data_IF_643944378768
#
_entry.id   IF_643944378768
#
_cell.length_a   1.000
_cell.length_b   1.000
_cell.length_c   1.000
_cell.angle_alpha   90.00
_cell.angle_beta   90.00
_cell.angle_gamma   90.00
#
_symmetry.space_group_name_H-M   'P 1'
#
loop_
_entity.id
_entity.type
_entity.pdbx_description
1 polymer ?
#
# COMPACT_ATOMS: atom_id res chain seq x y z
N UNK A 1 -21.33 32.52 -50.93
CA UNK A 1 -20.08 31.70 -51.21
C UNK A 1 -18.68 32.35 -50.19
N UNK A 2 -18.10 31.55 -49.85
CA UNK A 2 -16.77 31.65 -48.83
C UNK A 2 -16.68 32.85 -47.98
N UNK A 3 -15.51 32.53 -46.94
CA UNK A 3 -15.36 31.57 -45.99
C UNK A 3 -14.04 32.18 -44.92
N UNK A 4 -14.73 32.48 -43.93
CA UNK A 4 -13.32 32.01 -42.98
C UNK A 4 -12.61 33.82 -42.01
N UNK A 5 -12.64 33.95 -41.02
CA UNK A 5 -12.49 33.31 -39.91
C UNK A 5 -12.04 33.85 -38.69
N UNK A 6 -12.27 33.18 -37.40
CA UNK A 6 -12.36 33.02 -36.21
C UNK A 6 -11.59 33.95 -35.31
N UNK A 7 -11.76 35.11 -34.84
CA UNK A 7 -10.84 34.30 -33.52
C UNK A 7 -12.06 34.94 -32.10
N UNK A 8 -12.81 34.04 -31.83
CA UNK A 8 -13.47 33.99 -30.55
C UNK A 8 -12.13 33.20 -29.11
N UNK A 9 -11.74 34.57 -28.90
CA UNK A 9 -10.98 34.08 -28.01
C UNK A 9 -11.45 34.48 -26.88
N UNK A 10 -12.28 33.44 -26.56
CA UNK A 10 -13.14 33.48 -24.94
C UNK A 10 -11.92 32.39 -24.60
N UNK A 11 -10.88 33.56 -23.60
CA UNK A 11 -10.10 32.70 -22.34
C UNK A 11 -11.67 32.20 -21.32
N UNK A 12 -12.25 31.43 -21.58
CA UNK A 12 -12.94 30.82 -20.73
C UNK A 12 -11.19 29.55 -20.04
N UNK A 13 -10.74 30.14 -18.85
CA UNK A 13 -10.02 30.12 -17.94
C UNK A 13 -10.90 28.83 -17.49
N UNK A 14 -11.23 27.82 -17.87
CA UNK A 14 -11.64 26.36 -17.81
C UNK A 14 -10.68 26.28 -16.44
N UNK A 15 -10.56 26.77 -15.56
CA UNK A 15 -10.28 26.43 -13.84
C UNK A 15 -10.95 24.76 -13.93
N UNK A 16 -10.63 24.08 -14.15
CA UNK A 16 -11.04 22.60 -13.65
C UNK A 16 -11.24 22.86 -12.31
N UNK A 17 -12.01 22.87 -11.40
CA UNK A 17 -12.24 23.25 -10.27
C UNK A 17 -12.80 21.36 -10.27
N UNK A 18 -12.14 20.71 -10.42
CA UNK A 18 -12.26 19.02 -9.76
C UNK A 18 -12.80 19.12 -8.67
N UNK A 19 -14.19 19.53 -8.28
CA UNK A 19 -15.18 19.58 -7.65
C UNK A 19 -14.86 17.98 -6.90
N UNK A 20 -14.39 18.07 -5.48
CA UNK A 20 -14.37 16.36 -5.20
C UNK A 20 -15.82 15.91 -5.10
N UNK A 21 -16.08 14.70 -5.32
CA UNK A 21 -17.31 14.03 -5.20
C UNK A 21 -17.64 13.65 -3.24
N UNK A 22 -18.29 13.64 -3.27
CA UNK A 22 -18.50 13.30 -1.73
C UNK A 22 -19.01 11.76 -1.77
N UNK A 23 -18.15 10.48 -0.92
CA UNK A 23 -18.81 9.46 -0.70
C UNK A 23 -19.56 8.95 0.76
N UNK A 24 -20.00 7.99 0.60
CA UNK A 24 -20.69 7.73 2.02
C UNK A 24 -20.87 6.22 2.33
N UNK A 25 -20.61 6.13 3.74
CA UNK A 25 -20.95 4.88 4.30
C UNK A 25 -22.00 4.58 5.49
N UNK A 26 -23.04 3.96 4.81
CA UNK A 26 -24.28 3.73 5.56
C UNK A 26 -23.48 1.88 6.31
N UNK A 27 -24.04 2.42 7.65
CA UNK A 27 -24.06 1.10 8.03
C UNK A 27 -24.50 0.47 9.62
N UNK A 28 -24.43 -0.64 9.77
CA UNK A 28 -24.93 -0.97 11.25
C UNK A 28 -23.94 -2.15 11.65
N UNK A 29 -23.82 -1.63 13.19
CA UNK A 29 -22.73 -2.70 13.95
C UNK A 29 -23.55 -3.88 14.18
N UNK A 30 -23.40 -5.04 15.03
CA UNK A 30 -23.74 -5.91 15.64
C UNK A 30 -22.63 -6.70 16.74
N UNK A 31 -23.13 -6.90 17.53
CA UNK A 31 -22.51 -6.97 19.31
C UNK A 31 -21.01 -6.50 19.07
N UNK A 32 -21.36 -5.11 18.71
CA UNK A 32 -20.42 -4.32 19.02
C UNK A 32 -20.00 -3.83 20.29
N UNK A 33 -18.51 -3.94 20.63
CA UNK A 33 -18.65 -3.20 22.34
C UNK A 33 -18.12 -2.45 22.86
N UNK A 34 -18.21 -1.64 21.85
CA UNK A 34 -18.38 0.00 22.19
C UNK A 34 -19.69 1.08 21.67
N UNK A 35 -19.87 2.24 22.24
CA UNK A 35 -20.76 3.06 21.38
C UNK A 35 -20.25 4.04 20.79
N UNK A 36 -19.09 3.69 19.93
CA UNK A 36 -18.22 4.33 18.97
C UNK A 36 -17.53 3.50 17.71
N UNK A 37 -18.02 3.77 16.40
CA UNK A 37 -17.02 3.41 15.20
C UNK A 37 -16.01 4.02 15.20
N UNK A 38 -14.47 3.73 15.12
CA UNK A 38 -13.37 4.51 14.77
C UNK A 38 -13.01 4.02 13.34
N UNK A 39 -12.85 5.42 12.63
CA UNK A 39 -12.28 4.72 11.05
C UNK A 39 -10.73 5.18 10.70
N UNK A 40 -10.15 4.75 9.45
CA UNK A 40 -8.61 5.22 9.51
C UNK A 40 -8.63 4.94 7.98
N UNK A 41 -8.38 6.08 6.99
CA UNK A 41 -8.12 5.97 5.69
C UNK A 41 -6.62 5.35 5.56
N UNK A 42 -6.45 4.54 4.86
CA UNK A 42 -5.19 3.59 4.51
C UNK A 42 -4.62 3.92 3.13
N UNK A 43 -3.92 5.24 2.95
CA UNK A 43 -3.39 5.39 1.72
C UNK A 43 -2.35 4.43 1.47
N UNK A 44 -1.87 3.32 1.08
CA UNK A 44 -0.98 2.16 0.79
C UNK A 44 0.18 2.64 0.15
N UNK A 45 0.24 4.00 -0.22
CA UNK A 45 1.69 4.50 -0.58
C UNK A 45 2.03 5.68 0.35
N UNK A 46 1.15 5.73 1.93
CA UNK A 46 1.57 6.58 2.94
C UNK A 46 0.58 6.45 3.89
N UNK A 47 1.13 5.52 4.92
CA UNK A 47 0.28 5.67 6.06
C UNK A 47 0.27 6.87 6.91
N UNK A 48 1.17 7.87 6.68
CA UNK A 48 1.17 8.92 7.08
C UNK A 48 0.26 9.72 6.57
N UNK A 49 -0.10 10.15 5.60
CA UNK A 49 -1.40 10.57 5.14
C UNK A 49 -2.15 9.78 5.37
N UNK A 50 -2.88 9.35 6.16
CA UNK A 50 -4.02 8.87 6.48
C UNK A 50 -4.63 9.81 7.59
N UNK A 51 -6.06 9.83 7.14
CA UNK A 51 -7.15 10.65 8.08
C UNK A 51 -7.70 9.77 8.96
N UNK A 52 -8.05 10.19 10.17
CA UNK A 52 -8.75 8.89 11.22
C UNK A 52 -9.77 9.65 11.68
N UNK A 53 -10.62 9.06 12.26
CA UNK A 53 -11.83 10.08 13.14
C UNK A 53 -12.73 8.78 14.28
N UNK A 54 -13.52 9.28 14.67
CA UNK A 54 -15.06 8.25 15.21
C UNK A 54 -16.24 8.70 14.70
N UNK A 55 -17.16 7.88 14.78
CA UNK A 55 -18.88 8.58 15.33
C UNK A 55 -19.62 7.83 16.13
N UNK A 56 -19.74 8.34 16.36
CA UNK A 56 -20.88 7.48 17.82
C UNK A 56 -22.16 7.23 16.88
N UNK A 57 -22.48 5.90 17.24
CA UNK A 57 -23.46 4.73 16.94
C UNK A 57 -24.76 5.23 17.69
N UNK A 58 -26.08 5.31 17.05
CA UNK A 58 -27.00 5.52 17.35
C UNK A 58 -27.96 4.03 18.39
N UNK A 59 -29.05 4.20 18.71
CA UNK A 59 -29.03 3.63 19.80
C UNK A 59 -29.59 1.88 19.45
N UNK A 60 -29.49 1.33 18.00
CA UNK A 60 -29.71 0.36 17.18
C UNK A 60 -28.55 -0.34 16.48
N UNK A 61 -27.22 0.83 16.68
CA UNK A 61 -25.95 0.60 16.40
C UNK A 61 -25.74 1.03 14.93
N UNK A 62 -26.30 1.88 14.65
CA UNK A 62 -26.76 2.53 13.17
C UNK A 62 -25.67 3.91 13.29
N UNK A 63 -25.16 3.89 11.90
CA UNK A 63 -24.23 5.02 11.67
C UNK A 63 -23.89 5.78 10.12
N UNK A 64 -23.23 6.90 9.89
CA UNK A 64 -22.92 7.26 8.88
C UNK A 64 -21.41 7.69 8.75
N UNK A 65 -21.46 7.43 8.12
CA UNK A 65 -19.81 8.56 7.79
C UNK A 65 -19.27 8.86 6.30
N UNK A 66 -19.69 10.17 6.34
CA UNK A 66 -19.12 11.23 5.14
C UNK A 66 -17.81 11.28 5.23
N UNK A 67 -17.81 11.39 3.59
CA UNK A 67 -16.28 11.47 3.13
C UNK A 67 -16.51 12.92 2.35
N UNK A 68 -16.14 14.31 2.85
CA UNK A 68 -16.62 15.08 1.56
C UNK A 68 -14.78 15.34 0.54
N UNK A 69 -15.56 15.78 -0.55
CA UNK A 69 -14.36 16.49 -1.41
C UNK A 69 -12.89 15.12 -2.47
N UNK A 70 -13.91 13.91 -2.57
CA UNK A 70 -13.28 12.82 -2.41
C UNK A 70 -12.55 13.11 -4.48
N UNK A 71 -11.10 12.90 -4.52
CA UNK A 71 -10.47 13.27 -5.68
C UNK A 71 -10.37 11.63 -6.23
N UNK A 72 -10.21 11.01 -5.75
CA UNK A 72 -9.81 9.78 -6.13
C UNK A 72 -10.22 8.33 -5.01
N UNK A 73 -10.42 6.91 -5.78
CA UNK A 73 -10.68 6.11 -4.42
C UNK A 73 -9.42 6.03 -3.78
N UNK A 74 -10.37 5.39 -2.42
CA UNK A 74 -9.87 5.47 -1.25
C UNK A 74 -10.07 3.90 -1.28
N UNK A 75 -9.18 3.70 0.24
CA UNK A 75 -9.33 2.59 1.13
C UNK A 75 -9.54 3.27 2.11
N UNK A 76 -10.23 2.26 3.20
CA UNK A 76 -10.21 3.06 4.68
C UNK A 76 -10.36 1.82 5.48
N UNK A 77 -10.61 1.79 6.87
CA UNK A 77 -10.90 0.50 7.78
C UNK A 77 -11.66 1.23 8.85
N UNK A 78 -12.27 0.21 9.16
CA UNK A 78 -12.99 0.10 10.74
C UNK A 78 -12.89 -0.41 11.89
N UNK A 79 -12.96 -0.23 13.33
CA UNK A 79 -12.97 -0.95 14.12
C UNK A 79 -13.22 -0.36 15.49
N UNK A 80 -13.71 -1.33 16.41
CA UNK A 80 -14.09 -1.03 17.98
C UNK A 80 -13.32 0.22 18.49
N UNK A 81 -11.97 -0.38 18.30
CA UNK A 81 -11.01 0.39 19.38
C UNK A 81 -9.99 1.27 18.81
N UNK A 82 -10.18 2.32 19.40
CA UNK A 82 -9.04 3.45 19.14
C UNK A 82 -7.66 3.02 18.74
N UNK A 83 -7.46 2.13 19.66
CA UNK A 83 -5.45 1.81 19.63
C UNK A 83 -5.03 1.41 18.67
N UNK A 84 -6.14 0.14 17.90
CA UNK A 84 -5.88 0.06 16.38
C UNK A 84 -5.74 0.63 14.93
N UNK A 85 -6.31 2.25 15.59
CA UNK A 85 -5.62 3.07 14.40
C UNK A 85 -4.94 4.02 14.41
N UNK A 86 -4.35 3.77 15.55
CA UNK A 86 -2.77 4.68 15.65
C UNK A 86 -1.82 3.15 15.43
N UNK A 87 -2.10 1.91 15.95
CA UNK A 87 -1.00 0.79 15.38
C UNK A 87 -1.10 0.92 13.87
N UNK A 88 -2.29 0.53 13.37
CA UNK A 88 -2.65 0.66 12.31
C UNK A 88 -1.30 1.82 10.95
N UNK A 89 -1.43 3.41 11.13
CA UNK A 89 -1.29 4.06 10.95
C UNK A 89 0.73 3.81 11.02
N UNK A 90 1.32 3.18 12.34
CA UNK A 90 2.72 2.90 12.05
C UNK A 90 3.22 1.93 11.80
N UNK A 91 2.31 0.68 11.43
CA UNK A 91 2.31 -0.89 11.17
C UNK A 91 2.60 -0.99 9.29
N UNK A 92 1.67 -0.27 8.92
CA UNK A 92 1.66 -0.73 7.70
C UNK A 92 2.10 -1.03 6.78
N UNK A 93 3.56 -0.36 6.52
CA UNK A 93 4.19 0.02 5.64
C UNK A 93 5.36 -1.02 5.87
N UNK A 94 5.64 -1.33 6.69
CA UNK A 94 7.30 -1.87 6.98
C UNK A 94 7.69 -2.90 7.90
N UNK A 95 7.08 -2.76 9.42
CA UNK A 95 6.71 -3.78 10.61
C UNK A 95 7.33 -5.10 10.07
N UNK A 96 6.61 -5.78 9.11
CA UNK A 96 7.31 -6.95 8.45
C UNK A 96 8.37 -6.68 8.09
N UNK A 97 9.38 -6.13 7.71
CA UNK A 97 10.51 -6.14 6.98
C UNK A 97 11.68 -5.97 7.46
N UNK A 98 11.64 -6.26 9.05
CA UNK A 98 12.59 -6.12 10.38
C UNK A 98 13.55 -7.39 9.86
N UNK A 99 14.85 -7.30 11.07
CA UNK A 99 15.56 -8.68 11.03
C UNK A 99 15.02 -9.94 11.74
N UNK A 100 14.22 -9.83 12.09
CA UNK A 100 13.14 -10.86 12.78
C UNK A 100 11.98 -11.07 12.07
N UNK A 101 12.84 -11.58 10.41
CA UNK A 101 11.36 -12.13 9.85
C UNK A 101 10.83 -13.71 10.71
N UNK A 102 9.85 -13.51 11.43
CA UNK A 102 9.24 -14.68 11.58
C UNK A 102 8.55 -14.83 10.24
N UNK A 103 8.75 -16.29 9.53
CA UNK A 103 8.20 -17.39 8.62
C UNK A 103 6.43 -17.43 9.19
N UNK A 104 6.47 -17.06 10.21
CA UNK A 104 4.74 -16.87 11.06
C UNK A 104 3.97 -15.78 11.03
N UNK A 105 3.09 -15.48 9.55
CA UNK A 105 1.57 -14.87 10.17
C UNK A 105 2.56 -13.22 9.60
N UNK A 106 2.54 -13.00 8.75
CA UNK A 106 2.56 -11.30 8.98
C UNK A 106 1.03 -11.18 9.90
N UNK A 107 1.16 -10.57 10.63
CA UNK A 107 0.00 -10.20 11.85
C UNK A 107 -0.60 -9.40 10.55
N UNK A 108 -1.63 -9.96 9.80
CA UNK A 108 -2.43 -8.96 8.76
C UNK A 108 -3.37 -7.95 10.01
N UNK A 109 -3.01 -6.94 10.13
CA UNK A 109 -3.87 -6.22 11.65
C UNK A 109 -5.13 -6.38 10.59
N UNK A 110 -5.58 -6.42 9.25
CA UNK A 110 -6.53 -6.23 8.36
C UNK A 110 -7.33 -7.53 8.64
N UNK A 111 -6.93 -8.62 9.23
CA UNK A 111 -7.74 -9.58 9.15
C UNK A 111 -8.60 -10.19 9.96
N UNK A 112 -7.49 -9.99 11.46
CA UNK A 112 -8.19 -10.55 12.81
C UNK A 112 -8.97 -9.66 13.87
N UNK A 113 -9.08 -8.46 13.35
CA UNK A 113 -9.83 -7.59 14.37
C UNK A 113 -10.12 -5.49 13.58
N UNK A 114 -10.23 -5.81 12.13
CA UNK A 114 -9.89 -4.30 11.42
C UNK A 114 -10.64 -4.73 10.27
N UNK A 115 -12.18 -4.27 9.53
CA UNK A 115 -12.80 -4.42 8.64
C UNK A 115 -12.41 -3.32 7.74
N UNK A 116 -11.58 -3.56 6.21
CA UNK A 116 -10.96 -2.63 5.33
C UNK A 116 -11.86 -2.72 4.20
N UNK A 117 -12.35 -1.52 3.75
CA UNK A 117 -13.39 -1.01 2.81
C UNK A 117 -12.81 -0.05 1.85
N UNK A 118 -13.26 -0.52 0.55
CA UNK A 118 -13.20 0.47 -0.07
C UNK A 118 -14.48 1.90 -0.86
N UNK A 119 -13.67 3.27 -1.40
CA UNK A 119 -14.63 3.80 -2.05
C UNK A 119 -14.72 4.51 -2.90
N UNK A 120 -15.17 5.18 -3.63
CA UNK A 120 -14.95 5.93 -5.03
C UNK A 120 -15.50 7.26 -4.85
N UNK A 121 -15.20 8.10 -5.65
CA UNK A 121 -15.61 9.59 -5.56
C UNK A 121 -17.34 9.33 -6.32
N UNK A 122 -17.87 9.44 -5.00
CA UNK A 122 -19.56 9.40 -5.34
C UNK A 122 -20.16 8.46 -5.15
N UNK A 123 -19.54 7.53 -4.47
CA UNK A 123 -20.23 6.09 -3.95
C UNK A 123 -20.98 6.13 -2.76
N UNK A 124 -22.04 5.37 -2.80
CA UNK A 124 -22.81 4.95 -1.25
C UNK A 124 -22.93 3.84 -1.26
N UNK A 125 -21.96 3.92 -0.18
CA UNK A 125 -21.83 2.09 0.44
C UNK A 125 -22.84 1.69 1.43
N UNK A 126 -23.36 0.49 1.36
CA UNK A 126 -23.92 -0.04 2.89
C UNK A 126 -23.42 -1.48 3.28
N UNK A 127 -23.34 -1.43 4.63
CA UNK A 127 -22.42 -2.54 4.89
C UNK A 127 -22.88 -3.04 6.51
N UNK A 128 -23.38 -4.01 6.69
CA UNK A 128 -23.45 -4.64 8.54
C UNK A 128 -22.22 -5.01 8.77
N UNK A 129 -22.28 -4.84 9.63
CA UNK A 129 -20.65 -5.25 10.25
C UNK A 129 -20.91 -6.07 11.53
N UNK A 130 -20.61 -7.80 11.73
CA UNK A 130 -20.97 -8.64 12.96
C UNK A 130 -19.74 -8.99 13.17
N UNK A 131 -19.87 -8.54 14.65
CA UNK A 131 -18.34 -9.15 15.19
C UNK A 131 -18.97 -10.62 16.09
N UNK A 132 -17.53 -11.30 15.64
CA UNK A 132 -18.17 -13.05 16.69
C UNK A 132 -17.81 -13.17 17.65
N UNK A 133 -16.96 -12.44 18.31
CA UNK A 133 -16.17 -11.89 19.65
C UNK A 133 -16.16 -10.58 19.78
N UNK A 134 -15.64 -10.15 21.35
CA UNK A 134 -14.79 -8.99 21.54
C UNK A 134 -13.13 -9.26 20.43
N UNK A 135 -13.09 -9.43 20.81
CA UNK A 135 -11.05 -9.66 19.56
C UNK A 135 -10.91 -11.12 18.19
N UNK A 136 -12.50 -11.23 17.72
CA UNK A 136 -12.49 -11.82 16.41
C UNK A 136 -12.58 -11.22 15.41
N UNK A 137 -12.99 -11.95 14.52
CA UNK A 137 -13.24 -11.65 12.88
C UNK A 137 -14.36 -10.86 12.85
N UNK A 138 -14.36 -9.91 11.85
CA UNK A 138 -15.53 -8.91 11.58
C UNK A 138 -16.18 -9.49 10.05
N UNK A 139 -17.05 -10.01 10.51
CA UNK A 139 -18.10 -10.37 9.08
C UNK A 139 -18.90 -9.05 8.61
N UNK A 140 -18.42 -8.99 7.06
CA UNK A 140 -19.46 -7.92 6.08
C UNK A 140 -20.16 -8.25 5.44
N UNK A 141 -21.68 -8.24 5.49
CA UNK A 141 -22.42 -7.81 4.65
C UNK A 141 -22.61 -6.69 3.80
N UNK A 142 -22.45 -6.96 2.26
CA UNK A 142 -22.35 -5.84 1.28
C UNK A 142 -23.95 -5.83 0.68
N UNK A 143 -24.33 -4.53 0.53
CA UNK A 143 -25.43 -4.12 -0.47
C UNK A 143 -25.49 -3.07 -1.02
N UNK A 144 -26.15 -3.04 -2.19
CA UNK A 144 -26.28 -2.30 -3.53
C UNK A 144 -25.06 -2.57 -4.50
N UNK A 145 -25.13 -1.44 -5.33
CA UNK A 145 -24.38 -1.72 -6.50
C UNK A 145 -23.19 -2.18 -6.52
N UNK A 146 -21.94 -1.49 -5.28
CA UNK A 146 -20.29 -1.67 -5.48
C UNK A 146 -20.40 -2.90 -4.66
N UNK A 147 -21.49 -3.74 -4.53
CA UNK A 147 -21.45 -5.16 -3.90
C UNK A 147 -19.97 -5.80 -4.84
N UNK A 148 -20.06 -6.03 -5.48
CA UNK A 148 -19.35 -6.67 -6.67
C UNK A 148 -17.66 -6.81 -6.17
N UNK A 149 -17.51 -5.10 -6.14
CA UNK A 149 -16.57 -4.53 -5.98
C UNK A 149 -15.60 -4.59 -4.72
N UNK A 150 -16.42 -4.74 -3.74
CA UNK A 150 -16.77 -4.93 -2.45
C UNK A 150 -15.71 -6.68 -1.90
N UNK A 151 -16.86 -7.01 -2.24
CA UNK A 151 -16.38 -8.39 -2.65
C UNK A 151 -15.09 -8.75 -2.79
N UNK A 152 -14.74 -8.31 -4.01
CA UNK A 152 -13.89 -8.99 -4.95
C UNK A 152 -12.38 -8.34 -4.29
N UNK A 153 -12.75 -7.03 -3.77
CA UNK A 153 -11.85 -6.39 -2.75
C UNK A 153 -11.20 -7.32 -1.71
N UNK A 154 -12.09 -8.07 -0.72
CA UNK A 154 -11.65 -8.39 0.47
C UNK A 154 -10.92 -9.74 0.12
N UNK A 155 -11.39 -10.19 -0.95
CA UNK A 155 -10.77 -11.45 -1.65
C UNK A 155 -9.23 -11.20 -1.81
N UNK A 156 -8.68 -10.15 -2.11
CA UNK A 156 -7.08 -9.47 -2.09
C UNK A 156 -6.06 -10.18 -1.46
N UNK A 157 -6.82 -10.25 0.04
CA UNK A 157 -6.29 -10.32 1.51
C UNK A 157 -6.05 -11.50 1.44
N UNK A 158 -6.32 -12.64 0.44
CA UNK A 158 -5.88 -14.27 0.67
C UNK A 158 -4.61 -14.52 -0.11
N UNK A 159 -4.49 -13.34 -1.01
CA UNK A 159 -3.70 -13.83 -1.95
C UNK A 159 -2.22 -14.52 -1.50
N UNK A 160 -1.57 -13.61 -0.79
CA UNK A 160 -0.18 -14.16 0.15
C UNK A 160 -0.24 -15.63 0.35
N UNK A 161 -1.13 -16.08 1.14
CA UNK A 161 -0.88 -17.09 2.11
C UNK A 161 -0.72 -18.40 0.32
N UNK A 162 -1.56 -18.00 -0.95
CA UNK A 162 -1.61 -19.21 -1.92
C UNK A 162 -0.40 -19.10 -2.44
N UNK A 163 0.32 -17.85 -2.46
CA UNK A 163 1.76 -17.81 -3.44
C UNK A 163 2.87 -18.19 -2.18
N UNK A 164 2.54 -18.04 -1.12
CA UNK A 164 3.66 -18.54 -0.16
C UNK A 164 4.02 -19.89 -0.04
N UNK A 165 2.38 -20.77 -0.02
CA UNK A 165 2.15 -22.24 -0.23
C UNK A 165 3.08 -23.31 -1.49
N UNK A 166 3.05 -22.03 -2.86
CA UNK A 166 4.03 -22.67 -3.84
C UNK A 166 5.27 -23.01 -3.74
N UNK A 167 5.84 -22.15 -2.71
CA UNK A 167 7.48 -22.34 -2.69
C UNK A 167 8.32 -22.63 -1.78
N UNK A 168 7.07 -23.02 -0.74
CA UNK A 168 7.86 -24.35 0.34
C UNK A 168 8.41 -25.07 -0.26
N UNK A 169 9.84 -25.33 0.24
CA UNK A 169 11.02 -26.61 -0.01
C UNK A 169 11.18 -26.69 -1.61
N UNK A 170 10.81 -26.27 -2.77
CA UNK A 170 11.26 -25.84 -3.51
C UNK A 170 12.35 -25.00 -4.15
N UNK A 171 13.41 -25.97 -4.78
CA UNK A 171 14.85 -24.86 -5.59
C UNK A 171 14.32 -23.75 -6.00
N UNK A 172 15.25 -22.82 -5.93
CA UNK A 172 14.75 -21.12 -5.75
C UNK A 172 14.48 -21.02 -7.56
N UNK A 173 15.74 -22.06 -8.45
CA UNK A 173 15.15 -21.84 -9.88
C UNK A 173 13.88 -22.18 -10.51
N UNK A 174 13.05 -22.83 -9.41
CA UNK A 174 12.01 -23.54 -10.04
C UNK A 174 10.70 -22.59 -9.61
N UNK A 175 11.08 -21.57 -8.03
CA UNK A 175 10.00 -21.13 -7.43
C UNK A 175 9.66 -19.77 -8.68
N UNK A 176 11.06 -19.53 -9.78
CA UNK A 176 10.40 -17.94 -10.33
C UNK A 176 8.92 -18.61 -11.21
N UNK A 177 9.63 -19.59 -11.92
CA UNK A 177 8.34 -20.91 -13.24
C UNK A 177 6.94 -20.86 -12.26
N UNK A 178 7.07 -21.68 -11.00
CA UNK A 178 5.84 -21.39 -10.41
C UNK A 178 4.79 -20.26 -10.30
N UNK A 179 5.81 -19.16 -9.31
CA UNK A 179 5.20 -17.81 -9.17
C UNK A 179 4.72 -17.39 -10.56
N UNK A 180 5.33 -17.42 -11.67
CA UNK A 180 4.72 -17.14 -13.08
C UNK A 180 3.95 -17.73 -13.65
N UNK A 181 3.08 -18.79 -13.09
CA UNK A 181 2.75 -19.66 -13.73
C UNK A 181 1.48 -19.62 -12.62
N UNK A 182 1.13 -19.75 -11.40
CA UNK A 182 0.17 -18.88 -10.55
C UNK A 182 -0.24 -17.58 -11.19
N UNK A 183 1.03 -16.66 -10.94
CA UNK A 183 0.29 -15.64 -11.45
C UNK A 183 -0.40 -14.94 -13.01
N UNK A 184 -0.30 -16.10 -13.86
CA UNK A 184 -1.26 -15.68 -14.72
C UNK A 184 -2.54 -16.38 -14.71
N UNK A 185 -2.50 -17.65 -14.23
CA UNK A 185 -4.03 -18.09 -13.61
C UNK A 185 -4.54 -17.20 -13.09
N UNK A 186 -3.97 -16.54 -11.90
CA UNK A 186 -4.89 -15.56 -11.62
C UNK A 186 -5.07 -14.55 -12.43
N UNK A 187 -4.51 -13.58 -12.84
CA UNK A 187 -4.70 -12.63 -14.15
C UNK A 187 -6.00 -12.78 -14.76
N UNK A 188 -6.00 -14.52 -15.43
CA UNK A 188 -7.05 -15.24 -15.72
C UNK A 188 -8.50 -14.90 -15.30
N UNK A 189 -8.43 -15.52 -14.40
CA UNK A 189 -9.21 -15.26 -13.34
C UNK A 189 -9.93 -13.89 -13.53
N UNK A 190 -8.64 -13.00 -13.05
CA UNK A 190 -9.34 -11.62 -12.85
C UNK A 190 -10.23 -10.91 -14.17
N UNK A 191 -9.56 -11.31 -15.71
CA UNK A 191 -9.86 -10.88 -16.69
C UNK A 191 -11.51 -11.60 -16.77
N UNK A 192 -11.81 -12.69 -16.49
CA UNK A 192 -13.35 -13.45 -16.68
C UNK A 192 -14.12 -12.70 -15.76
N UNK A 193 -13.34 -12.03 -14.51
CA UNK A 193 -14.43 -10.63 -13.65
C UNK A 193 -14.58 -9.33 -13.75
N UNK A 194 -13.62 -8.45 -14.75
CA UNK A 194 -13.31 -7.47 -15.31
C UNK A 194 -14.90 -6.59 -15.66
N UNK A 195 -15.99 -7.28 -16.39
CA UNK A 195 -17.21 -6.27 -16.33
C UNK A 195 -17.57 -5.96 -14.68
N UNK A 196 -17.74 -6.74 -14.21
CA UNK A 196 -18.41 -6.74 -12.87
C UNK A 196 -17.50 -5.74 -11.63
N UNK A 197 -16.70 -5.45 -12.00
CA UNK A 197 -15.36 -4.56 -11.33
C UNK A 197 -15.22 -3.15 -11.88
N UNK A 198 -15.39 -2.22 -11.00
CA UNK A 198 -14.67 -0.46 -11.28
C UNK A 198 -13.85 -0.73 -11.72
N UNK A 199 -12.68 0.02 -12.65
CA UNK A 199 -12.01 0.42 -13.60
C UNK A 199 -10.68 0.20 -12.72
N UNK A 200 -10.68 1.14 -11.47
CA UNK A 200 -10.21 0.95 -10.36
C UNK A 200 -9.75 -0.34 -10.01
N UNK A 201 -10.79 -0.92 -8.97
CA UNK A 201 -10.68 -2.01 -8.72
C UNK A 201 -10.08 -3.32 -9.31
N UNK A 202 -10.10 -3.27 -10.44
CA UNK A 202 -9.56 -4.46 -11.41
C UNK A 202 -8.03 -3.98 -11.81
N UNK A 203 -7.40 -3.05 -11.90
CA UNK A 203 -6.59 -2.54 -12.00
C UNK A 203 -5.55 -2.66 -10.42
N UNK A 204 -6.28 -2.33 -9.32
CA UNK A 204 -5.77 -2.74 -8.41
C UNK A 204 -5.53 -4.18 -7.97
N UNK A 205 -6.38 -5.04 -8.13
CA UNK A 205 -6.63 -6.42 -8.20
C UNK A 205 -4.67 -6.81 -8.63
N UNK A 206 -4.26 -6.11 -10.07
CA UNK A 206 -3.81 -6.79 -11.33
C UNK A 206 -2.55 -6.33 -10.57
N UNK A 207 -2.51 -5.57 -9.81
CA UNK A 207 -1.19 -4.81 -9.09
C UNK A 207 -1.28 -5.93 -7.83
N UNK A 208 -1.97 -5.95 -6.96
CA UNK A 208 -1.69 -7.02 -5.63
C UNK A 208 -1.31 -8.27 -6.59
N UNK A 209 -1.63 -9.10 -7.25
CA UNK A 209 -1.21 -10.15 -7.88
C UNK A 209 -0.42 -10.60 -8.42
N UNK A 210 0.19 -9.23 -9.31
CA UNK A 210 1.58 -9.11 -9.78
C UNK A 210 2.34 -9.02 -8.95
N UNK A 211 2.32 -8.49 -7.87
CA UNK A 211 3.55 -7.83 -6.56
C UNK A 211 3.44 -9.02 -5.56
N UNK A 212 2.03 -9.64 -5.25
CA UNK A 212 2.26 -10.80 -4.80
C UNK A 212 3.25 -12.20 -5.07
N UNK A 213 3.38 -12.16 -5.99
CA UNK A 213 4.16 -13.37 -6.49
C UNK A 213 5.97 -12.65 -6.08
N UNK A 214 6.24 -11.62 -6.75
CA UNK A 214 7.39 -11.34 -6.83
C UNK A 214 7.65 -11.21 -5.33
N UNK A 215 6.74 -10.30 -4.13
CA UNK A 215 6.85 -10.56 -2.82
C UNK A 215 7.63 -12.26 -2.01
N UNK A 216 6.58 -12.63 -2.73
CA UNK A 216 7.34 -14.25 -1.79
C UNK A 216 8.31 -14.61 -2.57
N UNK A 217 8.35 -14.58 -4.22
CA UNK A 217 9.52 -14.76 -4.94
C UNK A 217 10.80 -14.06 -3.81
N UNK A 218 10.84 -13.43 -3.58
CA UNK A 218 12.05 -12.34 -2.47
C UNK A 218 12.16 -12.45 -1.28
N UNK A 219 11.15 -12.99 -0.82
CA UNK A 219 10.71 -13.04 0.73
C UNK A 219 11.65 -14.57 0.88
N UNK A 220 11.11 -15.60 0.23
CA UNK A 220 12.09 -17.11 -0.50
C UNK A 220 13.37 -17.03 -0.46
N UNK A 221 13.97 -16.11 -0.92
CA UNK A 221 15.68 -15.47 -0.11
C UNK A 221 16.00 -15.92 1.04
N UNK A 222 14.90 -15.64 1.94
CA UNK A 222 15.41 -15.33 3.34
C UNK A 222 15.26 -16.54 4.10
N UNK A 223 14.91 -17.68 3.87
CA UNK A 223 14.90 -18.66 3.89
C UNK A 223 16.32 -19.98 3.64
N UNK A 224 16.60 -19.30 2.78
CA UNK A 224 17.93 -19.97 2.03
C UNK A 224 19.11 -19.93 2.85
N UNK A 225 20.10 -20.73 3.00
CA UNK A 225 21.44 -20.87 3.53
C UNK A 225 22.16 -20.12 2.80
N UNK A 226 22.79 -19.66 3.77
CA UNK A 226 23.92 -18.52 3.49
C UNK A 226 24.53 -18.53 2.38
N UNK A 227 25.27 -20.09 2.19
CA UNK A 227 25.97 -20.58 1.65
C UNK A 227 25.05 -20.67 0.01
N UNK A 228 23.82 -20.67 -0.08
CA UNK A 228 22.99 -20.67 -1.54
C UNK A 228 23.18 -19.08 -1.70
N UNK A 229 22.38 -18.29 -0.50
CA UNK A 229 22.64 -16.85 -1.21
C UNK A 229 23.68 -16.12 -1.35
N UNK A 230 24.85 -16.34 -0.57
CA UNK A 230 26.52 -16.21 -1.14
C UNK A 230 26.99 -16.95 -2.97
N UNK A 231 26.17 -17.52 -3.44
CA UNK A 231 26.11 -18.50 -4.50
C UNK A 231 25.31 -17.49 -5.76
N UNK A 232 24.50 -17.58 -5.10
CA UNK A 232 23.32 -16.65 -5.85
C UNK A 232 23.48 -15.02 -6.16
N UNK A 233 24.42 -14.13 -4.77
CA UNK A 233 24.71 -13.08 -5.26
C UNK A 233 26.01 -12.91 -5.55
N UNK A 234 27.00 -13.65 -5.49
CA UNK A 234 28.28 -13.58 -5.67
C UNK A 234 28.80 -13.92 -7.21
N UNK A 235 27.87 -15.33 -7.78
CA UNK A 235 27.44 -15.29 -9.06
C UNK A 235 26.11 -14.70 -9.53
N UNK A 236 26.47 -14.49 -11.03
CA UNK A 236 24.78 -13.50 -11.29
C UNK A 236 23.71 -14.46 -11.57
N UNK A 237 22.53 -13.83 -10.81
CA UNK A 237 21.49 -14.36 -10.40
C UNK A 237 20.80 -15.07 -11.97
N UNK A 238 20.24 -15.88 -11.84
CA UNK A 238 19.41 -16.19 -13.17
C UNK A 238 18.54 -14.98 -13.66
N UNK A 239 18.67 -15.02 -15.04
CA UNK A 239 18.01 -13.88 -16.00
C UNK A 239 16.08 -13.77 -15.94
N UNK A 240 15.81 -15.52 -15.71
CA UNK A 240 14.64 -15.48 -15.32
C UNK A 240 14.17 -14.67 -14.39
N UNK A 241 14.42 -14.73 -13.08
CA UNK A 241 14.50 -14.53 -11.87
C UNK A 241 14.49 -13.32 -11.57
N UNK A 242 15.51 -12.63 -12.32
CA UNK A 242 16.03 -11.08 -12.60
C UNK A 242 14.66 -10.11 -13.47
N UNK A 243 14.18 -11.06 -14.02
CA UNK A 243 13.11 -10.24 -15.36
C UNK A 243 11.78 -10.49 -14.31
N UNK A 244 11.37 -11.24 -13.85
CA UNK A 244 10.41 -11.62 -13.05
C UNK A 244 10.54 -10.20 -11.99
N UNK A 245 11.58 -10.50 -11.22
CA UNK A 245 11.80 -9.30 -10.56
C UNK A 245 12.06 -7.75 -11.18
N UNK A 246 11.75 -7.03 -11.88
CA UNK A 246 12.04 -6.13 -12.23
C UNK A 246 10.82 -5.37 -12.55
N UNK A 247 10.82 -3.97 -12.05
CA UNK A 247 10.16 -2.57 -11.79
C UNK A 247 9.31 -2.51 -13.61
N UNK A 248 8.10 -2.40 -14.04
CA UNK A 248 7.98 -1.64 -14.97
C UNK A 248 8.75 -0.22 -15.33
N UNK A 249 9.66 0.54 -16.27
CA UNK A 249 9.84 1.82 -16.54
C UNK A 249 8.98 2.22 -16.85
N UNK A 250 7.61 2.26 -16.94
CA UNK A 250 6.71 3.34 -17.09
C UNK A 250 6.16 3.72 -16.23
N UNK A 251 5.20 5.02 -16.21
CA UNK A 251 4.35 5.32 -15.49
C UNK A 251 3.50 4.25 -15.12
N UNK A 252 3.77 4.35 -13.53
CA UNK A 252 2.75 3.36 -12.66
C UNK A 252 1.39 4.38 -12.38
N UNK A 253 0.47 3.46 -12.60
CA UNK A 253 -0.90 3.38 -12.42
C UNK A 253 -1.05 3.59 -10.87
N UNK A 254 -2.19 4.81 -10.67
CA UNK A 254 -2.36 5.25 -9.10
C UNK A 254 -3.20 4.04 -8.41
N UNK A 255 -3.56 2.91 -8.92
CA UNK A 255 -3.89 1.78 -8.48
C UNK A 255 -2.94 0.83 -8.00
N UNK A 256 -1.67 0.98 -8.63
CA UNK A 256 -0.38 0.46 -8.45
C UNK A 256 0.10 1.01 -7.36
N UNK A 257 0.52 2.19 -7.15
CA UNK A 257 0.90 2.73 -6.26
C UNK A 257 0.85 2.72 -4.88
N UNK A 258 -1.07 2.58 -5.26
CA UNK A 258 -1.85 2.17 -3.50
C UNK A 258 -1.88 0.81 -3.50
N UNK A 259 -1.48 -0.34 -3.81
CA UNK A 259 -1.37 -1.58 -3.79
C UNK A 259 -0.45 -1.99 -2.70
N UNK A 260 -1.36 -2.41 -1.61
CA UNK A 260 -0.24 -2.77 -0.42
C UNK A 260 1.18 -4.05 -0.99
N UNK A 261 0.42 -4.92 -1.76
CA UNK A 261 2.10 -6.29 -2.26
C UNK A 261 3.08 -4.73 -3.16
N UNK A 262 2.64 -4.32 -3.87
CA UNK A 262 3.83 -3.06 -4.79
C UNK A 262 4.18 -2.36 -3.39
N UNK A 263 4.01 -1.76 -2.06
CA UNK A 263 4.47 -0.90 -1.24
C UNK A 263 5.69 -2.02 -0.48
N UNK A 264 5.16 -3.00 0.11
CA UNK A 264 5.78 -3.95 0.20
C UNK A 264 6.96 -4.66 -0.73
N UNK A 265 6.60 -5.00 -1.42
CA UNK A 265 7.92 -4.82 -2.62
C UNK A 265 9.03 -3.87 -2.93
N UNK A 266 8.27 -2.65 -2.77
CA UNK A 266 9.50 -1.76 -3.12
C UNK A 266 10.50 -1.89 -2.25
N UNK A 267 10.75 -2.34 -1.15
CA UNK A 267 11.61 -2.14 0.22
C UNK A 267 12.36 -3.47 0.03
N UNK A 268 11.61 -4.49 0.06
CA UNK A 268 12.70 -6.09 -0.66
C UNK A 268 13.45 -5.96 -1.54
N UNK A 269 12.54 -5.01 -3.02
CA UNK A 269 13.47 -4.71 -4.04
C UNK A 269 15.02 -4.15 -4.41
N UNK A 270 14.49 -2.89 -3.18
CA UNK A 270 15.74 -2.56 -2.80
C UNK A 270 16.90 -3.07 -2.28
N UNK A 271 16.60 -3.89 -0.81
CA UNK A 271 17.45 -5.50 -0.37
C UNK A 271 17.85 -5.60 -1.57
N UNK A 272 16.99 -6.28 -2.13
CA UNK A 272 17.72 -7.28 -3.45
C UNK A 272 18.76 -6.67 -4.13
N UNK A 273 18.62 -5.48 -4.42
CA UNK A 273 19.54 -4.97 -5.58
C UNK A 273 20.67 -4.49 -4.95
N UNK A 274 20.51 -3.55 -3.80
CA UNK A 274 21.91 -3.62 -2.65
C UNK A 274 22.28 -4.98 -2.79
N UNK A 275 21.99 -5.93 -2.52
CA UNK A 275 22.56 -6.92 -2.55
C UNK A 275 23.29 -7.81 -3.21
N UNK A 276 22.80 -7.67 -4.75
CA UNK A 276 23.42 -7.52 -6.25
C UNK A 276 24.95 -6.96 -5.87
N UNK A 277 24.31 -5.49 -6.23
CA UNK A 277 25.37 -4.46 -5.88
C UNK A 277 26.07 -4.94 -5.33
N UNK A 278 26.34 -5.16 -3.75
CA UNK A 278 27.13 -5.66 -2.96
C UNK A 278 27.84 -7.14 -2.74
N UNK A 279 27.42 -8.16 -3.90
CA UNK A 279 27.75 -9.27 -3.89
C UNK A 279 27.55 -10.15 -2.59
N UNK A 280 26.49 -9.91 -1.53
CA UNK A 280 26.41 -10.65 -0.32
C UNK A 280 24.60 -10.02 -0.23
N UNK A 281 23.91 -11.01 0.46
CA UNK A 281 22.92 -10.72 0.68
C UNK A 281 22.85 -10.07 1.92
N UNK A 282 21.95 -8.93 1.81
CA UNK A 282 21.30 -8.09 2.56
C UNK A 282 19.87 -8.44 2.99
N UNK A 283 19.73 -8.82 4.04
CA UNK A 283 18.52 -9.30 5.14
C UNK A 283 17.69 -8.00 5.13
N UNK A 284 18.32 -7.06 5.40
CA UNK A 284 17.50 -5.99 5.84
C UNK A 284 18.81 -4.62 6.27
N UNK A 285 18.19 -3.65 5.59
CA UNK A 285 19.28 -2.62 6.14
C UNK A 285 18.06 -1.29 6.59
N UNK A 286 18.69 -0.88 7.55
CA UNK A 286 17.67 0.60 8.30
C UNK A 286 17.97 1.19 7.18
N UNK A 287 17.17 2.74 7.54
CA UNK A 287 17.25 3.88 6.15
C UNK A 287 18.73 5.03 6.95
N UNK A 288 19.93 4.59 5.72
CA UNK A 288 20.92 5.34 5.88
C UNK A 288 21.31 6.18 4.92
N UNK A 289 22.42 6.99 4.72
CA UNK A 289 22.53 7.60 3.69
C UNK A 289 23.27 6.98 2.36
N UNK A 290 23.48 5.89 2.21
CA UNK A 290 23.84 4.85 1.47
C UNK A 290 22.38 4.47 1.01
N UNK A 291 21.80 3.73 1.48
CA UNK A 291 20.22 3.43 1.30
C UNK A 291 19.21 4.30 0.75
N UNK A 292 19.26 5.51 1.18
CA UNK A 292 18.96 6.69 0.82
C UNK A 292 19.24 7.13 -0.93
N UNK A 293 20.42 6.69 -1.37
CA UNK A 293 21.27 7.31 -2.15
C UNK A 293 20.92 6.07 -3.30
N UNK A 294 20.65 5.31 -2.81
CA UNK A 294 20.57 4.16 -3.99
C UNK A 294 18.96 4.19 -4.18
N UNK A 295 18.19 4.40 -3.38
CA UNK A 295 16.63 4.46 -3.46
C UNK A 295 16.56 5.60 -4.94
N UNK A 296 17.24 6.63 -4.21
CA UNK A 296 17.27 7.81 -5.72
C UNK A 296 17.86 7.20 -6.73
N UNK A 297 18.48 6.12 -6.86
CA UNK A 297 18.85 5.58 -8.48
C UNK A 297 18.06 4.93 -8.45
N UNK A 298 17.34 3.99 -7.77
CA UNK A 298 16.62 2.62 -8.16
C UNK A 298 15.23 2.50 -8.57
N UNK A 299 14.56 3.27 -7.19
CA UNK A 299 12.97 3.37 -7.60
C UNK A 299 12.46 4.29 -8.50
N UNK A 300 11.41 3.93 -9.02
CA UNK A 300 10.86 5.14 -10.25
C UNK A 300 10.41 6.32 -9.48
N UNK A 301 10.18 7.12 -10.48
CA UNK A 301 10.31 8.58 -9.78
C UNK A 301 9.04 8.52 -8.97
N UNK A 302 7.90 7.95 -9.43
CA UNK A 302 6.30 8.01 -9.15
C UNK A 302 6.08 7.59 -7.69
N UNK A 303 7.54 6.86 -7.34
CA UNK A 303 7.67 6.06 -6.47
C UNK A 303 8.39 6.32 -4.97
N UNK A 304 9.17 7.01 -5.80
CA UNK A 304 10.65 7.84 -5.03
C UNK A 304 10.31 8.63 -3.51
N UNK A 305 9.46 9.61 -4.05
CA UNK A 305 9.38 10.36 -2.75
C UNK A 305 8.47 10.05 -1.56
N UNK A 306 7.57 9.41 -1.67
CA UNK A 306 6.44 8.89 -0.98
C UNK A 306 7.36 7.42 0.06
N UNK A 307 8.31 6.37 -0.43
CA UNK A 307 9.11 5.32 0.03
C UNK A 307 10.01 6.31 0.76
N UNK A 308 10.89 7.33 0.32
CA UNK A 308 12.07 7.93 1.26
C UNK A 308 11.35 9.08 2.06
N UNK A 309 10.40 9.25 1.81
CA UNK A 309 9.42 10.05 3.33
C UNK A 309 8.78 9.40 4.21
N UNK A 310 8.23 8.10 3.87
CA UNK A 310 7.57 6.98 5.05
C UNK A 310 8.79 6.21 5.56
N UNK A 311 9.97 6.68 4.89
CA UNK A 311 10.93 5.91 5.66
C UNK A 311 11.79 6.84 6.71
N UNK A 312 11.46 8.15 6.47
CA UNK A 312 12.01 9.01 6.75
C UNK A 312 11.05 9.16 8.23
N UNK A 313 9.58 9.66 8.41
CA UNK A 313 8.77 9.23 9.36
C UNK A 313 8.83 7.79 9.94
N UNK A 314 9.19 7.37 10.07
CA UNK A 314 9.51 5.64 10.63
C UNK A 314 10.78 5.83 11.52
N UNK A 315 11.92 6.10 10.61
CA UNK A 315 13.49 6.29 11.32
C UNK A 315 13.02 7.14 12.68
N UNK A 316 13.98 6.65 13.45
CA UNK A 316 14.47 7.23 14.51
C UNK A 316 15.40 8.54 14.76
N UNK A 317 14.80 9.56 15.53
CA UNK A 317 15.54 11.22 15.56
C UNK A 317 17.09 10.55 15.29
N UNK A 318 17.91 11.70 14.27
CA UNK A 318 19.48 11.00 14.32
C UNK A 318 20.31 12.23 13.49
N UNK A 319 21.59 12.85 13.87
CA UNK A 319 22.26 13.61 13.06
C UNK A 319 21.84 13.45 11.46
N UNK A 320 22.21 12.23 11.28
CA UNK A 320 22.65 11.43 9.88
C UNK A 320 20.97 11.54 9.30
N UNK A 321 19.41 11.10 10.17
CA UNK A 321 18.66 11.33 9.79
C UNK A 321 17.90 12.75 9.17
N UNK A 322 18.30 13.16 10.17
CA UNK A 322 17.67 14.77 9.96
C UNK A 322 18.54 15.22 8.47
N UNK A 323 20.06 14.94 8.33
CA UNK A 323 20.24 15.37 6.92
C UNK A 323 19.33 14.77 5.66
N UNK A 324 19.20 13.91 5.79
CA UNK A 324 18.14 12.81 4.56
C UNK A 324 17.17 13.95 4.71
N UNK A 325 16.53 13.92 5.84
CA UNK A 325 15.08 15.01 5.87
C UNK A 325 15.27 16.22 4.94
N UNK A 326 16.46 16.18 5.33
CA UNK A 326 16.88 18.12 4.64
C UNK A 326 17.02 18.06 3.30
N UNK A 327 17.83 16.93 2.56
CA UNK A 327 18.01 16.44 1.34
C UNK A 327 16.70 16.16 0.54
N UNK A 328 15.70 15.46 1.40
CA UNK A 328 14.52 15.25 0.77
C UNK A 328 13.76 16.76 0.23
N UNK A 329 13.19 17.34 1.39
CA UNK A 329 12.70 18.47 1.00
C UNK A 329 13.53 19.59 0.07
N UNK A 330 14.70 19.67 0.02
CA UNK A 330 15.32 19.98 -1.22
C UNK A 330 14.84 19.99 -2.64
N UNK A 331 15.33 18.58 -2.41
CA UNK A 331 14.68 17.65 -3.96
C UNK A 331 12.98 17.93 -4.16
N UNK A 332 11.96 18.13 -2.87
CA UNK A 332 10.79 17.38 -3.15
C UNK A 332 9.92 18.71 -2.12
N UNK A 333 10.08 19.91 -2.79
CA UNK A 333 9.83 21.31 -2.05
C UNK A 333 8.26 21.22 -1.97
N UNK A 334 7.31 20.54 -2.71
CA UNK A 334 5.70 20.14 -2.75
C UNK A 334 5.46 19.23 -2.35
N UNK A 335 6.29 18.31 -1.21
CA UNK A 335 5.78 17.22 -1.06
C UNK A 335 4.62 16.95 -0.41
N UNK A 336 3.83 16.15 -0.74
CA UNK A 336 2.78 16.38 0.72
C UNK A 336 2.89 16.09 1.84
N UNK A 337 4.11 15.04 2.49
CA UNK A 337 4.44 14.93 3.40
C UNK A 337 5.30 15.78 4.39
N UNK A 338 5.33 16.65 3.58
CA UNK A 338 6.88 17.92 3.75
C UNK A 338 6.49 18.29 5.18
N UNK A 339 5.21 18.65 5.39
CA UNK A 339 4.14 19.23 6.85
C UNK A 339 4.76 18.05 8.01
N UNK A 340 4.68 16.96 7.78
CA UNK A 340 4.55 16.16 9.16
C UNK A 340 6.19 15.55 9.03
N UNK A 341 7.07 16.09 7.67
CA UNK A 341 8.28 15.73 8.53
C UNK A 341 9.41 16.66 8.97
N UNK A 342 8.59 18.11 8.29
CA UNK A 342 8.68 19.80 9.33
C UNK A 342 8.69 18.97 11.20
N UNK A 343 6.98 18.82 11.30
CA UNK A 343 6.81 18.71 12.51
C UNK A 343 7.48 17.33 13.55
N UNK A 344 8.33 16.17 12.59
CA UNK A 344 8.67 15.59 12.90
C UNK A 344 9.94 16.42 13.25
N UNK A 345 10.86 16.30 12.79
CA UNK A 345 12.03 16.83 12.62
C UNK A 345 12.37 18.67 12.52
N UNK A 346 12.08 19.53 12.17
CA UNK A 346 12.02 20.84 12.26
C UNK A 346 12.14 21.56 13.83
N UNK A 347 12.09 20.81 15.08
CA UNK A 347 12.19 21.58 16.70
C UNK A 347 13.45 21.08 16.98
N UNK A 348 14.88 20.99 15.89
CA UNK A 348 15.80 20.69 16.13
C UNK A 348 16.82 22.34 15.56
N UNK A 349 15.85 23.17 14.96
CA UNK A 349 16.39 24.20 14.72
C UNK A 349 16.39 25.77 15.64
N UNK A 350 16.09 25.18 16.65
CA UNK A 350 15.75 26.39 17.67
C UNK A 350 16.49 26.51 19.06
N UNK A 351 17.27 25.23 19.41
CA UNK A 351 18.34 24.97 20.75
C UNK A 351 19.18 25.36 20.27
N UNK A 352 19.93 26.26 19.21
CA UNK A 352 21.38 27.66 19.43
C UNK A 352 20.64 28.70 18.93
N UNK A 353 19.92 29.18 20.32
CA UNK A 353 20.24 30.68 20.54
C UNK A 353 20.14 30.63 21.81
#
# INVERSE_FOLDING_TARGET
MTRFTLTLLALTLSTLISFGQSAVLYGKVENWPTDTLHFTTLPFHSPYSAQSGFVLLDKAGGYILKFPEIKAPFVFSVTAEKKFINQSQRLFLFDNLTDQYYYGQCVKLYTYTVSTLYLEPGDSLRVDLRKQKRYGHTELDFYGNSKASQEYFQTLFDLDSEFGDLIQDEAFSNASKLISEATQKKLKQLEEKKENLSPFVYDYAKAEIRYSGKVELLKSLRTKSDRVLDYLFKKKMPASIRRTLEIPKNKLAYATLTSEQFNEYLELYLHYKLSVKRHKFVRHQALNTEKFDFALRTLPKSTLYHYLANRLLEADKSAEINALYHKLLKKYPAGELNNQLVEKFGSMAQSNH
#
